data_IF_581806417367
#
_entry.id   IF_581806417367
#
_cell.length_a   1.000
_cell.length_b   1.000
_cell.length_c   1.000
_cell.angle_alpha   90.00
_cell.angle_beta   90.00
_cell.angle_gamma   90.00
#
_symmetry.space_group_name_H-M   'P 1'
#
loop_
_entity.id
_entity.type
_entity.pdbx_description
1 polymer ?
#
# COMPACT_ATOMS: atom_id res chain seq x y z
N UNK A 1 -30.85 -62.41 12.72
CA UNK A 1 -31.05 -61.29 13.94
C UNK A 1 -30.90 -61.64 15.01
N UNK A 2 -30.43 -60.42 15.96
CA UNK A 2 -30.82 -60.16 17.16
C UNK A 2 -30.28 -58.89 17.98
N UNK A 3 -30.71 -57.36 17.65
CA UNK A 3 -29.96 -56.43 17.93
C UNK A 3 -29.70 -56.26 19.45
N UNK A 4 -28.05 -55.36 19.63
CA UNK A 4 -27.98 -55.20 20.83
C UNK A 4 -28.51 -53.21 21.08
N UNK A 5 -29.53 -53.19 21.76
CA UNK A 5 -29.49 -52.22 21.77
C UNK A 5 -30.05 -51.35 22.98
N UNK A 6 -28.91 -51.73 24.53
CA UNK A 6 -29.55 -51.10 25.79
C UNK A 6 -29.73 -49.87 25.77
N UNK A 7 -30.73 -49.08 26.50
CA UNK A 7 -31.16 -48.12 26.82
C UNK A 7 -30.24 -47.05 27.29
N UNK A 8 -29.70 -46.09 26.78
CA UNK A 8 -28.50 -44.69 27.27
C UNK A 8 -28.79 -44.43 28.68
N UNK A 9 -27.80 -44.83 29.44
CA UNK A 9 -27.31 -44.72 30.99
C UNK A 9 -27.68 -43.16 31.13
N UNK A 10 -28.85 -42.21 31.87
CA UNK A 10 -28.59 -41.24 32.25
C UNK A 10 -27.61 -40.16 32.69
N UNK A 11 -27.33 -39.22 32.10
CA UNK A 11 -26.09 -38.15 32.21
C UNK A 11 -26.33 -37.83 33.82
N UNK A 12 -25.44 -38.11 34.61
CA UNK A 12 -25.69 -37.69 36.15
C UNK A 12 -25.90 -36.06 36.37
N UNK A 13 -26.71 -35.37 37.24
CA UNK A 13 -27.08 -34.22 37.19
C UNK A 13 -26.09 -32.77 37.18
N UNK A 14 -25.09 -33.38 37.62
CA UNK A 14 -23.81 -32.34 37.75
C UNK A 14 -23.04 -32.66 36.36
N UNK A 15 -23.02 -33.34 35.69
CA UNK A 15 -22.55 -33.15 34.48
C UNK A 15 -23.85 -32.38 33.03
N UNK A 16 -24.78 -32.29 34.08
CA UNK A 16 -25.90 -32.11 32.76
C UNK A 16 -25.55 -30.17 33.23
N UNK A 17 -25.80 -29.90 34.91
CA UNK A 17 -25.30 -28.45 35.00
C UNK A 17 -23.79 -28.18 34.06
N UNK A 18 -23.27 -28.86 34.49
CA UNK A 18 -21.37 -28.21 33.45
C UNK A 18 -22.04 -27.91 32.32
N UNK A 19 -22.36 -29.22 31.40
CA UNK A 19 -22.77 -28.80 30.31
C UNK A 19 -23.82 -27.58 29.80
N UNK A 20 -24.85 -27.04 30.75
CA UNK A 20 -25.81 -26.17 30.77
C UNK A 20 -25.06 -24.80 30.69
N UNK A 21 -24.00 -24.64 31.77
CA UNK A 21 -23.42 -23.28 31.99
C UNK A 21 -22.11 -22.91 31.12
N UNK A 22 -21.41 -24.79 30.33
CA UNK A 22 -20.72 -24.38 29.18
C UNK A 22 -21.58 -23.56 27.84
N UNK A 23 -22.78 -24.41 27.94
CA UNK A 23 -23.64 -24.08 26.66
C UNK A 23 -24.17 -22.13 26.44
N UNK A 24 -23.98 -22.20 27.82
CA UNK A 24 -24.74 -20.36 28.27
C UNK A 24 -23.73 -19.42 28.29
N UNK A 25 -22.63 -20.05 28.79
CA UNK A 25 -21.33 -19.35 28.28
C UNK A 25 -21.01 -18.80 26.92
N UNK A 26 -20.95 -20.09 26.32
CA UNK A 26 -20.81 -20.00 24.81
C UNK A 26 -22.20 -19.08 23.98
N UNK A 27 -23.28 -18.98 24.21
CA UNK A 27 -24.04 -18.84 23.70
C UNK A 27 -24.38 -16.91 24.62
N UNK A 28 -23.56 -16.54 25.70
CA UNK A 28 -22.98 -15.47 25.67
C UNK A 28 -21.99 -14.70 25.09
N UNK A 29 -21.14 -15.58 24.56
CA UNK A 29 -19.79 -15.23 24.07
C UNK A 29 -20.17 -14.90 22.31
N UNK A 30 -21.19 -15.58 21.97
CA UNK A 30 -21.62 -15.21 20.47
C UNK A 30 -22.43 -14.17 20.52
N UNK A 31 -23.67 -14.14 21.18
CA UNK A 31 -23.93 -12.78 21.37
C UNK A 31 -23.63 -11.37 21.51
N UNK A 32 -22.81 -11.45 22.62
CA UNK A 32 -21.48 -10.36 22.78
C UNK A 32 -20.91 -9.87 21.18
N UNK A 33 -20.43 -11.15 20.24
CA UNK A 33 -19.29 -10.68 19.00
C UNK A 33 -20.81 -10.27 17.81
N UNK A 34 -22.29 -11.00 17.80
CA UNK A 34 -22.91 -10.62 17.50
C UNK A 34 -23.41 -8.99 17.19
N UNK A 35 -23.43 -8.99 18.86
CA UNK A 35 -23.71 -7.43 19.41
C UNK A 35 -22.46 -6.11 18.37
N UNK A 36 -21.57 -6.69 19.00
CA UNK A 36 -19.67 -6.24 18.20
C UNK A 36 -20.17 -5.83 16.83
N UNK A 37 -20.51 -6.76 16.40
CA UNK A 37 -20.48 -7.29 15.00
C UNK A 37 -21.59 -6.21 14.31
N UNK A 38 -22.46 -5.98 14.99
CA UNK A 38 -24.05 -5.34 14.30
C UNK A 38 -23.71 -3.90 14.81
N UNK A 39 -22.54 -3.09 15.99
CA UNK A 39 -22.27 -1.94 16.54
C UNK A 39 -21.47 -1.91 14.93
N UNK A 40 -20.28 -2.65 14.74
CA UNK A 40 -19.14 -2.32 13.83
C UNK A 40 -20.34 -1.97 12.14
N UNK A 41 -21.15 -3.00 11.81
CA UNK A 41 -21.99 -2.72 10.73
C UNK A 41 -21.98 -1.12 10.36
N UNK A 42 -23.11 -1.00 11.44
CA UNK A 42 -23.79 0.21 11.73
C UNK A 42 -22.85 1.43 12.20
N UNK A 43 -21.77 1.61 12.40
CA UNK A 43 -20.52 2.03 12.68
C UNK A 43 -19.84 2.31 10.94
N UNK A 44 -19.71 1.31 10.13
CA UNK A 44 -19.35 1.99 8.98
C UNK A 44 -20.38 2.33 7.57
N UNK A 45 -21.93 1.89 7.84
CA UNK A 45 -23.12 2.49 7.21
C UNK A 45 -22.91 4.27 7.54
N UNK A 46 -22.60 4.41 8.81
CA UNK A 46 -22.39 5.81 9.03
C UNK A 46 -21.44 6.34 8.72
N UNK A 47 -20.09 5.98 8.66
CA UNK A 47 -18.97 6.48 8.07
C UNK A 47 -19.35 6.52 6.45
N UNK A 48 -19.75 5.66 5.37
CA UNK A 48 -19.89 6.06 4.63
C UNK A 48 -21.01 6.84 4.23
N UNK A 49 -21.91 7.14 4.76
CA UNK A 49 -22.78 8.46 4.76
C UNK A 49 -22.06 9.49 4.81
N UNK A 50 -21.30 9.42 5.76
CA UNK A 50 -20.33 10.98 5.78
C UNK A 50 -19.15 11.71 4.83
N UNK A 51 -18.32 10.41 4.19
CA UNK A 51 -17.73 10.02 3.60
C UNK A 51 -18.28 10.41 1.92
N UNK A 52 -17.71 11.38 1.03
CA UNK A 52 -17.99 11.39 -0.39
C UNK A 52 -17.26 10.13 -0.82
N UNK A 53 -17.95 9.80 -2.10
CA UNK A 53 -17.18 8.12 -2.60
C UNK A 53 -16.17 9.03 -3.12
N UNK A 54 -15.11 8.28 -3.27
CA UNK A 54 -13.89 7.91 -3.96
C UNK A 54 -14.25 8.23 -5.27
N UNK A 55 -14.47 9.15 -6.29
CA UNK A 55 -15.32 9.18 -7.44
C UNK A 55 -13.68 10.28 -7.66
N UNK A 56 -13.27 9.57 -9.56
CA UNK A 56 -12.64 10.39 -10.43
C UNK A 56 -13.44 11.75 -10.69
N UNK A 57 -14.66 11.94 -10.88
CA UNK A 57 -15.33 13.32 -11.09
C UNK A 57 -14.20 14.56 -10.40
N UNK A 58 -14.54 15.73 -10.71
CA UNK A 58 -13.97 16.92 -10.46
C UNK A 58 -14.96 17.61 -9.85
N UNK A 59 -15.18 17.79 -8.34
CA UNK A 59 -16.17 18.13 -7.58
C UNK A 59 -15.70 19.23 -6.53
N UNK A 60 -15.08 20.61 -7.01
CA UNK A 60 -14.43 21.63 -6.46
C UNK A 60 -15.54 22.05 -5.04
N UNK A 61 -16.48 22.20 -5.23
CA UNK A 61 -17.52 23.18 -3.69
C UNK A 61 -17.61 21.84 -3.25
N UNK A 62 -17.89 20.57 -3.34
CA UNK A 62 -17.97 19.50 -2.06
C UNK A 62 -16.41 19.12 -1.75
N UNK A 63 -15.42 19.20 -1.76
CA UNK A 63 -14.34 19.20 -1.70
C UNK A 63 -14.01 19.66 -1.17
N UNK A 64 -14.26 21.16 -1.14
CA UNK A 64 -13.55 22.49 -0.01
C UNK A 64 -14.65 22.63 1.14
N UNK A 65 -16.02 22.04 0.91
CA UNK A 65 -16.91 22.30 1.66
C UNK A 65 -16.35 20.57 2.70
N UNK A 66 -15.73 19.47 2.15
CA UNK A 66 -15.37 18.40 3.00
C UNK A 66 -14.08 18.86 3.70
N UNK A 67 -13.20 19.36 3.20
CA UNK A 67 -11.35 19.97 4.06
C UNK A 67 -12.69 20.91 5.12
N UNK A 68 -13.36 21.91 4.76
CA UNK A 68 -13.64 22.81 6.04
C UNK A 68 -14.52 21.75 7.00
N UNK A 69 -15.03 20.87 6.72
CA UNK A 69 -15.57 19.68 8.09
C UNK A 69 -14.84 18.59 8.95
N UNK A 70 -14.13 18.34 7.57
CA UNK A 70 -13.28 17.04 8.33
C UNK A 70 -12.21 17.09 8.48
N UNK A 71 -11.31 18.43 8.05
CA UNK A 71 -10.33 18.70 8.09
C UNK A 71 -10.19 20.19 9.16
N UNK A 72 -11.40 20.88 9.50
CA UNK A 72 -11.14 22.29 10.27
C UNK A 72 -10.07 22.48 11.04
N UNK A 73 -9.53 21.43 11.83
CA UNK A 73 -8.38 22.22 12.72
C UNK A 73 -7.12 22.31 12.56
N UNK A 74 -6.61 21.15 11.48
CA UNK A 74 -5.50 21.41 10.85
C UNK A 74 -5.37 22.10 9.15
N UNK A 75 -6.33 22.28 8.92
CA UNK A 75 -6.66 23.44 7.88
C UNK A 75 -6.17 25.12 8.52
N UNK A 76 -7.20 25.13 9.83
CA UNK A 76 -7.02 26.26 10.26
C UNK A 76 -5.72 26.49 10.65
N UNK A 77 -4.34 25.53 11.39
CA UNK A 77 -3.13 25.81 11.91
C UNK A 77 -2.10 26.04 10.59
N UNK A 78 -3.00 25.40 9.09
CA UNK A 78 -1.92 25.26 7.96
C UNK A 78 -2.26 27.04 7.68
N UNK A 79 -3.34 27.50 7.66
CA UNK A 79 -4.01 28.62 7.71
C UNK A 79 -2.69 29.65 8.36
N UNK A 80 -3.01 29.32 9.63
CA UNK A 80 -2.28 30.65 10.77
C UNK A 80 -0.52 30.16 10.09
N UNK A 81 -0.23 28.89 9.84
CA UNK A 81 1.79 28.83 9.58
C UNK A 81 1.64 29.59 8.21
N UNK A 82 0.44 29.38 7.32
CA UNK A 82 0.51 30.28 5.84
C UNK A 82 1.00 31.44 5.85
N UNK A 83 -0.05 32.03 6.60
CA UNK A 83 0.08 33.77 6.83
C UNK A 83 1.17 34.47 7.29
N UNK A 84 1.45 33.82 8.70
CA UNK A 84 2.64 33.87 9.53
C UNK A 84 4.23 34.03 8.10
N UNK A 85 4.40 32.71 7.80
CA UNK A 85 5.53 32.34 7.37
C UNK A 85 6.07 32.76 5.71
N UNK A 86 4.78 32.84 4.87
CA UNK A 86 4.48 32.51 3.71
C UNK A 86 4.01 34.03 2.84
N UNK A 87 2.82 34.21 3.23
CA UNK A 87 2.42 35.49 2.40
C UNK A 87 1.67 36.18 3.38
N UNK A 88 1.94 37.66 3.80
CA UNK A 88 1.16 38.23 4.08
C UNK A 88 -0.28 38.78 3.35
N UNK A 89 -1.15 38.24 3.37
CA UNK A 89 -2.60 38.03 3.14
C UNK A 89 -3.36 37.95 4.13
N UNK A 90 -4.40 38.31 3.84
CA UNK A 90 -5.84 38.28 4.74
C UNK A 90 -6.43 36.18 4.90
N UNK A 91 -6.77 35.75 6.31
CA UNK A 91 -6.67 34.35 6.46
C UNK A 91 -7.71 33.64 5.73
N UNK A 92 -8.67 34.45 5.34
CA UNK A 92 -9.79 34.18 4.75
C UNK A 92 -9.11 33.39 3.01
N UNK A 93 -8.13 34.55 2.51
CA UNK A 93 -7.68 34.87 1.43
C UNK A 93 -6.82 33.53 1.41
N UNK A 94 -6.17 33.15 2.10
CA UNK A 94 -5.22 32.34 2.70
C UNK A 94 -5.61 30.94 2.98
N UNK A 95 -6.66 30.49 3.39
CA UNK A 95 -7.91 29.75 3.48
C UNK A 95 -8.57 29.20 2.29
N UNK A 96 -8.68 30.19 1.62
CA UNK A 96 -9.54 30.03 0.06
C UNK A 96 -8.39 29.50 -1.14
N UNK A 97 -7.08 30.01 -1.02
CA UNK A 97 -5.89 29.85 -1.84
C UNK A 97 -5.22 28.08 -1.61
N UNK A 98 -4.84 27.98 -0.13
CA UNK A 98 -5.02 26.51 0.54
C UNK A 98 -6.13 25.70 -0.03
N UNK A 99 -7.23 25.69 0.04
CA UNK A 99 -8.22 24.94 -0.49
C UNK A 99 -8.46 24.58 -1.73
N UNK A 100 -7.99 25.66 -3.07
CA UNK A 100 -7.68 25.47 -4.07
C UNK A 100 -7.27 24.83 -4.55
N UNK A 101 -5.60 24.25 -3.83
CA UNK A 101 -4.52 23.84 -3.85
C UNK A 101 -5.10 22.24 -3.38
N UNK A 102 -5.82 22.23 -2.67
CA UNK A 102 -5.97 21.08 -1.56
C UNK A 102 -7.22 20.29 -3.10
N UNK A 103 -8.13 20.82 -3.73
CA UNK A 103 -9.12 20.41 -4.49
C UNK A 103 -8.25 19.91 -5.84
N UNK A 104 -7.28 20.80 -5.79
CA UNK A 104 -6.23 20.34 -7.60
C UNK A 104 -6.08 18.82 -6.52
N UNK A 105 -5.15 18.81 -5.76
CA UNK A 105 -4.25 17.26 -5.09
C UNK A 105 -5.77 16.62 -5.27
N UNK A 106 -6.55 17.09 -4.81
CA UNK A 106 -7.67 15.78 -4.51
C UNK A 106 -8.08 15.19 -5.55
N UNK A 107 -8.54 15.60 -6.68
CA UNK A 107 -8.81 15.22 -7.66
C UNK A 107 -7.60 14.25 -8.83
N UNK A 108 -6.20 15.02 -8.45
CA UNK A 108 -5.28 13.77 -8.72
C UNK A 108 -5.05 12.85 -8.26
N UNK A 109 -5.16 12.90 -6.96
CA UNK A 109 -5.33 11.74 -5.65
C UNK A 109 -6.19 10.27 -6.06
N UNK A 110 -7.12 11.13 -6.68
CA UNK A 110 -8.50 10.36 -6.91
C UNK A 110 -8.17 9.70 -8.34
N UNK A 111 -7.89 10.04 -9.45
CA UNK A 111 -7.19 9.54 -10.48
C UNK A 111 -6.41 8.80 -10.27
N UNK A 112 -5.12 9.06 -9.66
CA UNK A 112 -4.17 7.58 -9.06
C UNK A 112 -5.04 6.92 -8.40
N UNK A 113 -6.05 7.47 -7.28
CA UNK A 113 -6.28 6.30 -6.75
C UNK A 113 -7.19 5.14 -7.28
N UNK A 114 -8.10 5.42 -8.48
CA UNK A 114 -9.14 5.05 -9.23
C UNK A 114 -8.00 4.15 -10.28
N UNK A 115 -7.06 4.99 -11.23
CA UNK A 115 -6.44 4.12 -12.81
C UNK A 115 -5.52 3.85 -12.85
N UNK A 116 -4.82 4.14 -11.26
CA UNK A 116 -3.28 3.48 -10.71
C UNK A 116 -1.88 4.37 -11.60
N UNK A 117 -1.02 4.10 -11.71
CA UNK A 117 -0.07 4.41 -12.02
C UNK A 117 -0.53 5.03 -13.47
N UNK A 118 0.45 6.61 -13.57
CA UNK A 118 -0.27 7.32 -15.66
C UNK A 118 1.18 8.09 -15.23
N UNK A 119 1.34 7.92 -16.82
CA UNK A 119 1.88 9.09 -17.26
C UNK A 119 1.04 10.59 -17.11
N UNK A 120 1.71 11.35 -17.46
CA UNK A 120 1.40 12.90 -17.02
C UNK A 120 0.07 13.06 -18.20
N UNK A 121 0.75 12.46 -19.57
CA UNK A 121 -0.43 12.60 -20.29
C UNK A 121 -1.68 11.56 -20.23
N UNK A 122 -1.67 10.74 -19.80
CA UNK A 122 -2.52 10.03 -19.89
C UNK A 122 -3.38 9.96 -18.61
N UNK A 123 -3.01 10.96 -17.49
CA UNK A 123 -3.59 11.68 -16.38
C UNK A 123 -4.31 12.84 -16.90
N UNK A 124 -3.81 13.43 -17.78
CA UNK A 124 -4.72 14.55 -18.24
C UNK A 124 -5.60 14.59 -19.06
N UNK A 125 -5.50 12.92 -19.84
CA UNK A 125 -6.61 12.93 -20.60
C UNK A 125 -8.03 12.39 -19.75
N UNK A 126 -7.49 11.41 -18.68
CA UNK A 126 -8.55 10.62 -17.45
C UNK A 126 -8.90 12.43 -17.19
N UNK A 127 -8.69 13.08 -16.54
CA UNK A 127 -8.91 14.63 -15.48
C UNK A 127 -10.06 15.17 -17.02
N UNK A 128 -9.60 15.16 -18.26
CA UNK A 128 -10.85 15.97 -19.03
C UNK A 128 -11.66 15.21 -19.09
N UNK A 129 -12.03 13.94 -19.22
CA UNK A 129 -13.14 13.04 -18.90
C UNK A 129 -13.68 13.22 -18.02
N UNK A 130 -13.24 13.32 -16.82
CA UNK A 130 -13.71 13.37 -15.51
C UNK A 130 -14.28 15.21 -14.97
N UNK A 131 -13.73 15.47 -16.17
CA UNK A 131 -14.26 17.24 -15.89
C UNK A 131 -15.42 17.35 -16.78
N UNK A 132 -15.26 16.09 -17.59
CA UNK A 132 -16.83 16.93 -19.06
C UNK A 132 -18.05 16.46 -18.42
N UNK A 133 -18.37 16.01 -17.09
CA UNK A 133 -19.75 15.24 -16.87
C UNK A 133 -20.51 15.98 -15.70
N UNK A 134 -20.92 17.40 -15.83
CA UNK A 134 -21.55 17.88 -14.88
C UNK A 134 -21.01 18.29 -13.89
N UNK A 135 -19.71 18.53 -13.68
CA UNK A 135 -18.71 18.53 -12.09
C UNK A 135 -18.27 19.62 -11.92
N UNK A 136 -17.42 20.22 -13.16
CA UNK A 136 -16.91 21.74 -13.37
C UNK A 136 -15.57 21.38 -13.91
N UNK A 137 -15.27 22.65 -14.29
CA UNK A 137 -14.03 22.13 -15.80
C UNK A 137 -12.46 22.27 -14.99
N UNK A 138 -12.32 21.72 -15.84
CA UNK A 138 -10.69 20.74 -15.54
C UNK A 138 -9.53 22.31 -14.86
N UNK A 139 -9.31 22.29 -13.79
CA UNK A 139 -8.40 23.07 -13.15
C UNK A 139 -7.02 22.60 -14.21
N UNK A 140 -6.61 22.04 -15.05
CA UNK A 140 -5.52 22.55 -16.03
C UNK A 140 -6.15 22.04 -17.09
N UNK A 141 -5.38 23.58 -17.72
CA UNK A 141 -5.59 23.64 -19.35
C UNK A 141 -4.48 23.15 -20.02
N UNK A 142 -3.71 22.75 -19.58
CA UNK A 142 -2.49 22.12 -20.42
C UNK A 142 -1.58 20.36 -19.94
N UNK A 143 -0.76 20.14 -20.38
CA UNK A 143 -0.29 18.79 -19.58
C UNK A 143 0.82 19.24 -19.39
N UNK A 144 1.32 20.78 -19.71
CA UNK A 144 2.68 21.21 -18.74
C UNK A 144 2.17 21.92 -17.34
N UNK A 145 0.65 22.58 -17.48
CA UNK A 145 0.79 22.79 -16.25
C UNK A 145 0.41 22.01 -15.51
N UNK A 146 -0.52 20.97 -15.66
CA UNK A 146 -0.59 19.43 -15.38
C UNK A 146 1.02 19.15 -14.22
N UNK A 147 2.04 18.97 -15.19
CA UNK A 147 3.42 18.28 -15.26
C UNK A 147 3.71 19.46 -14.22
N UNK A 148 3.57 20.52 -14.36
CA UNK A 148 4.53 21.46 -13.35
C UNK A 148 3.61 21.84 -12.18
N UNK A 149 2.36 21.52 -12.00
CA UNK A 149 1.73 21.23 -10.59
C UNK A 149 2.33 19.97 -9.65
N UNK A 150 2.15 19.08 -10.52
CA UNK A 150 2.74 17.41 -10.33
C UNK A 150 4.46 17.49 -9.69
N UNK A 151 5.20 18.24 -10.19
CA UNK A 151 6.51 18.88 -9.19
C UNK A 151 6.68 19.88 -8.35
N UNK A 152 5.22 20.49 -8.28
CA UNK A 152 5.52 21.52 -7.52
C UNK A 152 4.62 20.48 -5.95
N UNK A 153 3.59 19.59 -6.05
CA UNK A 153 3.48 19.12 -5.23
C UNK A 153 4.15 17.82 -4.82
N UNK A 154 5.19 17.64 -5.09
CA UNK A 154 6.38 16.37 -4.63
C UNK A 154 5.71 15.76 -3.28
N UNK A 155 5.16 16.50 -2.53
CA UNK A 155 5.18 16.13 -1.17
C UNK A 155 3.82 14.97 -1.64
N UNK A 156 2.80 15.32 -2.24
CA UNK A 156 1.52 14.31 -2.78
C UNK A 156 1.50 13.16 -3.91
N UNK A 157 2.78 13.62 -4.49
CA UNK A 157 2.83 12.78 -6.29
C UNK A 157 4.47 12.28 -5.95
N UNK A 158 4.10 11.10 -6.24
CA UNK A 158 5.63 10.45 -6.26
C UNK A 158 5.97 10.21 -8.26
N UNK A 159 7.05 10.79 -8.67
CA UNK A 159 7.28 10.01 -10.34
C UNK A 159 8.27 9.22 -10.07
N UNK A 160 7.72 7.63 -10.88
CA UNK A 160 8.38 6.37 -10.86
C UNK A 160 8.35 6.53 -12.67
N UNK A 161 10.02 6.83 -13.08
CA UNK A 161 10.27 6.42 -14.28
C UNK A 161 9.74 7.81 -15.00
N UNK A 162 8.28 7.62 -15.76
CA UNK A 162 7.41 8.02 -16.63
C UNK A 162 6.04 8.51 -16.06
N UNK A 163 5.48 8.02 -14.92
CA UNK A 163 4.62 7.47 -14.10
C UNK A 163 4.43 8.45 -12.86
N UNK A 164 3.34 9.29 -12.26
CA UNK A 164 3.13 9.46 -11.13
C UNK A 164 2.38 8.74 -10.75
N UNK A 165 2.46 8.36 -9.07
CA UNK A 165 1.44 7.69 -8.28
C UNK A 165 1.52 8.97 -6.94
N UNK A 166 0.39 8.45 -6.08
CA UNK A 166 0.29 8.94 -4.41
C UNK A 166 1.31 8.10 -3.74
N UNK A 167 1.52 9.91 -2.81
CA UNK A 167 2.62 9.13 -2.07
C UNK A 167 1.56 8.81 -0.76
N UNK A 168 1.92 7.44 0.23
CA UNK A 168 1.26 7.19 1.30
C UNK A 168 0.92 8.54 2.86
N UNK A 169 0.01 8.31 3.59
CA UNK A 169 0.07 9.74 4.42
C UNK A 169 1.11 9.52 5.48
N UNK A 170 1.62 8.42 6.29
CA UNK A 170 2.62 8.27 7.01
C UNK A 170 4.29 8.69 5.98
N UNK A 171 3.92 8.29 5.10
CA UNK A 171 5.30 8.70 4.11
C UNK A 171 5.65 10.32 4.44
N UNK A 172 4.80 11.32 3.97
CA UNK A 172 4.54 12.29 3.84
C UNK A 172 4.54 13.14 5.47
N UNK A 173 4.13 12.51 6.73
CA UNK A 173 4.65 12.51 7.57
C UNK A 173 6.21 12.48 8.27
N UNK A 174 6.04 11.46 7.89
CA UNK A 174 7.84 10.80 7.80
C UNK A 174 8.67 12.02 7.22
N UNK A 175 8.68 12.27 6.21
CA UNK A 175 9.10 13.65 5.35
C UNK A 175 9.14 14.65 6.56
N UNK A 176 8.03 14.80 6.63
CA UNK A 176 8.07 16.07 7.54
C UNK A 176 8.72 15.96 9.18
N UNK A 177 8.51 15.22 9.75
CA UNK A 177 9.28 14.60 11.28
C UNK A 177 10.75 14.30 10.57
N UNK A 178 11.32 14.11 9.59
CA UNK A 178 12.70 14.10 9.71
C UNK A 178 12.88 15.53 9.10
N UNK A 179 12.29 16.26 8.44
CA UNK A 179 12.39 17.85 8.23
C UNK A 179 12.95 18.45 9.89
N UNK A 180 11.48 18.75 10.09
CA UNK A 180 11.58 18.90 11.91
C UNK A 180 13.02 18.56 13.00
N UNK A 181 13.28 17.41 12.74
CA UNK A 181 14.38 16.91 13.30
C UNK A 181 16.13 17.43 12.56
N UNK A 182 15.88 17.70 11.44
CA UNK A 182 16.91 18.55 10.56
C UNK A 182 16.72 20.71 11.33
N UNK A 183 15.83 20.64 11.28
CA UNK A 183 15.48 22.51 11.53
C UNK A 183 16.08 22.28 13.22
N UNK A 184 15.90 21.59 13.67
CA UNK A 184 16.31 21.49 15.27
C UNK A 184 17.92 20.97 15.76
N UNK A 185 18.56 21.17 14.47
CA UNK A 185 20.31 20.65 14.23
C UNK A 185 20.66 19.39 14.52
N UNK A 186 19.54 17.93 14.47
CA UNK A 186 19.66 17.17 14.47
C UNK A 186 20.40 16.63 13.59
N UNK A 187 21.28 15.10 13.57
CA UNK A 187 22.06 14.69 12.75
C UNK A 187 21.39 13.16 12.27
N UNK A 188 20.80 12.97 10.82
CA UNK A 188 20.21 12.34 10.42
C UNK A 188 21.18 11.77 9.31
N UNK A 189 21.41 10.44 9.58
CA UNK A 189 22.59 9.32 8.94
C UNK A 189 22.04 7.96 9.29
N UNK A 190 22.83 6.90 8.38
CA UNK A 190 22.23 5.49 8.33
C UNK A 190 22.52 5.36 10.08
N UNK A 191 23.06 5.57 11.00
CA UNK A 191 23.41 5.37 12.55
C UNK A 191 21.66 5.49 12.98
N UNK A 192 21.64 7.01 12.51
CA UNK A 192 20.48 7.53 13.65
C UNK A 192 19.00 7.34 12.90
N UNK A 193 19.24 6.76 11.93
CA UNK A 193 17.82 6.62 10.76
C UNK A 193 16.95 5.47 11.54
N UNK A 194 17.14 4.33 12.07
CA UNK A 194 16.18 2.85 13.21
C UNK A 194 15.67 3.93 13.92
N UNK A 195 16.40 4.47 14.98
CA UNK A 195 16.15 5.08 16.19
C UNK A 195 15.11 6.08 15.94
N UNK A 196 15.06 7.26 14.88
CA UNK A 196 14.57 7.97 14.51
C UNK A 196 12.76 7.57 13.93
N UNK A 197 13.28 6.47 13.07
CA UNK A 197 12.22 5.57 12.81
C UNK A 197 10.97 4.96 13.61
N UNK A 198 11.62 4.65 14.60
CA UNK A 198 10.82 3.85 15.90
C UNK A 198 10.57 4.72 16.73
N UNK A 199 11.16 6.11 16.69
CA UNK A 199 10.48 7.33 17.28
C UNK A 199 9.25 7.47 16.67
N UNK A 200 9.15 7.98 15.33
CA UNK A 200 8.18 8.14 14.26
C UNK A 200 7.37 7.36 15.10
N UNK A 201 7.22 6.20 14.60
CA UNK A 201 6.03 4.56 15.08
C UNK A 201 5.83 5.32 16.52
N UNK A 202 6.04 5.74 17.40
CA UNK A 202 5.64 5.94 18.46
C UNK A 202 4.59 6.61 18.50
N UNK A 203 4.75 7.75 17.44
CA UNK A 203 3.41 9.11 17.29
C UNK A 203 2.14 8.25 16.35
N UNK A 204 2.17 7.17 16.23
CA UNK A 204 1.04 6.66 15.43
C UNK A 204 0.64 5.55 16.30
N UNK A 205 -1.02 5.99 16.76
CA UNK A 205 -1.81 5.33 17.53
C UNK A 205 -1.63 3.42 17.58
N UNK A 206 -1.75 2.77 18.66
CA UNK A 206 -1.94 1.56 18.63
C UNK A 206 -3.07 1.00 18.10
N UNK A 207 -2.76 -0.06 17.00
CA UNK A 207 -4.02 -0.76 16.55
C UNK A 207 -3.91 -0.49 14.61
N UNK A 208 -3.05 0.34 14.50
CA UNK A 208 -2.69 0.87 13.14
C UNK A 208 -1.39 0.43 12.65
N UNK A 209 -1.09 -0.91 12.52
CA UNK A 209 0.14 -1.64 12.30
C UNK A 209 0.57 -1.10 11.08
N UNK A 210 -0.71 -1.44 10.03
CA UNK A 210 0.18 -1.36 8.60
C UNK A 210 0.67 0.70 8.44
N UNK A 211 -0.06 1.53 9.51
CA UNK A 211 0.80 2.80 9.28
C UNK A 211 1.97 3.46 9.64
N UNK A 212 2.10 1.85 10.75
CA UNK A 212 3.73 2.14 11.69
C UNK A 212 4.47 1.57 10.62
N UNK A 213 4.45 0.75 9.02
CA UNK A 213 4.95 0.20 8.08
C UNK A 213 4.55 1.34 7.01
N UNK A 214 4.01 1.57 6.72
CA UNK A 214 4.03 2.61 5.43
C UNK A 214 4.93 3.30 4.98
N UNK A 215 5.59 4.06 5.74
CA UNK A 215 6.92 5.06 5.49
C UNK A 215 7.54 4.42 4.68
N UNK A 216 8.15 3.45 4.99
CA UNK A 216 9.28 2.55 4.05
C UNK A 216 8.75 1.73 2.55
N UNK A 217 7.58 1.77 2.58
CA UNK A 217 6.83 1.26 1.21
C UNK A 217 7.30 2.82 0.32
N UNK A 218 7.37 3.98 0.64
CA UNK A 218 7.67 5.46 -0.54
C UNK A 218 8.81 5.68 -0.20
N UNK A 219 9.69 5.24 0.79
CA UNK A 219 10.97 5.90 1.25
C UNK A 219 11.86 4.83 1.61
N UNK A 220 12.90 3.86 0.84
CA UNK A 220 13.30 2.90 1.47
C UNK A 220 14.46 3.41 2.16
N UNK A 221 15.26 4.38 1.75
CA UNK A 221 16.94 4.98 2.36
C UNK A 221 16.80 6.88 2.44
N UNK A 222 17.53 6.74 3.11
CA UNK A 222 17.96 8.35 3.16
C UNK A 222 18.59 9.04 2.27
N UNK A 223 19.25 7.84 0.67
CA UNK A 223 19.79 8.12 0.19
C UNK A 223 18.32 8.92 -0.93
N UNK A 224 17.38 7.83 -1.15
CA UNK A 224 15.97 7.94 -1.86
C UNK A 224 15.61 9.19 -1.77
N UNK A 225 15.31 9.20 -0.52
CA UNK A 225 14.82 10.51 0.25
C UNK A 225 15.46 11.76 -0.62
N UNK A 226 16.17 12.04 -0.20
CA UNK A 226 17.56 13.11 -0.73
C UNK A 226 17.52 13.40 -2.32
N UNK A 227 17.32 11.78 -2.97
CA UNK A 227 16.93 12.44 -4.38
C UNK A 227 15.59 12.30 -4.92
N UNK A 228 14.83 12.88 -4.32
CA UNK A 228 13.36 12.58 -4.72
C UNK A 228 12.31 13.41 -3.65
N UNK A 229 13.03 13.98 -2.47
CA UNK A 229 12.06 14.82 -2.36
C UNK A 229 13.29 16.36 -2.25
N UNK A 230 12.46 17.61 -2.83
CA UNK A 230 13.36 18.52 -3.37
C UNK A 230 14.26 18.91 -2.18
N UNK A 231 13.11 19.06 -0.93
CA UNK A 231 14.14 20.16 0.36
C UNK A 231 14.73 19.59 0.58
N UNK A 232 15.49 18.02 0.79
CA UNK A 232 16.70 17.38 1.16
C UNK A 232 17.90 17.30 -0.06
N UNK A 233 18.47 17.06 0.86
CA UNK A 233 19.85 16.66 0.03
C UNK A 233 20.97 15.84 0.82
N UNK A 234 21.38 14.42 -0.05
CA UNK A 234 22.08 13.26 0.25
C UNK A 234 23.55 13.87 0.43
N UNK A 235 24.20 14.29 1.62
CA UNK A 235 25.41 13.96 1.45
C UNK A 235 25.92 12.83 1.38
N UNK A 236 26.60 12.21 0.16
CA UNK A 236 27.63 10.88 0.03
C UNK A 236 28.88 10.78 0.84
N UNK A 237 29.20 11.69 1.43
CA UNK A 237 31.39 12.08 1.66
C UNK A 237 30.79 11.30 2.90
N UNK A 238 29.35 11.88 3.99
CA UNK A 238 29.18 11.67 5.38
C UNK A 238 27.97 10.80 5.31
N UNK A 239 27.36 10.77 4.56
CA UNK A 239 26.12 9.63 4.74
C UNK A 239 24.90 10.45 5.13
N UNK A 240 24.94 11.68 5.13
CA UNK A 240 23.65 12.52 5.73
C UNK A 240 22.85 12.91 4.90
N UNK A 241 21.82 12.88 5.38
CA UNK A 241 20.55 14.33 5.03
C UNK A 241 20.94 15.59 5.70
N UNK A 242 20.39 16.18 4.35
CA UNK A 242 20.54 17.26 5.00
C UNK A 242 19.46 18.56 4.39
N UNK A 243 19.29 19.67 5.11
CA UNK A 243 18.52 20.42 4.20
C UNK A 243 18.62 21.94 3.18
N UNK A 244 18.03 21.70 1.91
CA UNK A 244 18.76 22.76 1.51
C UNK A 244 17.92 24.17 2.01
N UNK A 245 19.00 25.37 1.76
CA UNK A 245 18.54 26.35 2.46
C UNK A 245 16.93 26.88 1.70
N UNK A 246 16.96 26.22 0.94
CA UNK A 246 15.23 26.74 0.21
C UNK A 246 13.79 26.05 0.84
N UNK A 247 14.24 24.91 2.03
CA UNK A 247 13.24 24.07 2.67
C UNK A 247 12.18 24.84 3.32
N UNK A 248 12.67 26.24 4.15
CA UNK A 248 11.80 27.04 4.65
C UNK A 248 11.13 27.66 3.84
N UNK A 249 11.08 27.87 2.72
CA UNK A 249 10.01 28.25 1.49
C UNK A 249 9.49 27.31 1.12
N UNK A 250 9.23 26.04 1.12
CA UNK A 250 8.33 25.38 0.56
C UNK A 250 7.22 25.21 1.35
N UNK A 251 5.67 25.67 0.88
CA UNK A 251 4.87 25.43 1.30
C UNK A 251 4.35 23.67 2.13
N UNK A 252 4.42 23.00 1.35
CA UNK A 252 4.21 21.73 0.85
C UNK A 252 4.56 20.72 2.18
N UNK A 253 5.71 20.91 2.59
CA UNK A 253 6.27 20.10 3.84
C UNK A 253 5.94 20.80 4.80
N UNK A 254 5.60 22.36 4.89
CA UNK A 254 5.88 22.76 6.03
C UNK A 254 4.70 23.75 6.62
N UNK A 255 3.26 22.81 5.71
CA UNK A 255 2.11 23.09 5.96
C UNK A 255 1.64 21.77 6.93
N UNK A 256 0.96 21.13 7.71
CA UNK A 256 0.71 19.68 8.19
C UNK A 256 -0.63 19.19 7.10
N UNK A 257 -1.62 20.18 6.59
CA UNK A 257 -2.71 20.51 5.77
C UNK A 257 -1.70 19.16 4.45
N UNK A 258 -1.37 19.26 4.04
CA UNK A 258 -0.81 18.46 3.02
C UNK A 258 -0.23 16.84 3.18
N UNK A 259 0.07 17.01 4.42
CA UNK A 259 0.08 15.39 4.70
C UNK A 259 -1.00 14.79 4.89
N UNK A 260 -2.21 15.39 5.43
CA UNK A 260 -3.12 14.76 5.76
C UNK A 260 -5.01 14.97 4.71
N UNK A 261 -4.28 14.92 3.61
CA UNK A 261 -5.44 15.00 2.32
C UNK A 261 -6.75 14.53 2.52
N UNK A 262 -8.13 14.57 2.32
CA UNK A 262 -9.21 14.43 1.73
C UNK A 262 -9.14 12.20 1.73
N UNK A 263 -8.30 12.31 0.37
CA UNK A 263 -8.41 11.27 -0.11
C UNK A 263 -7.41 10.15 1.11
N UNK A 264 -6.10 10.70 2.16
CA UNK A 264 -5.54 10.12 2.68
C UNK A 264 -6.33 9.60 3.93
N UNK A 265 -7.10 10.19 4.54
CA UNK A 265 -8.01 10.05 5.57
C UNK A 265 -9.43 9.25 5.06
N UNK A 266 -9.49 9.24 3.96
CA UNK A 266 -10.63 8.67 3.57
C UNK A 266 -10.89 6.80 3.98
N UNK A 267 -11.62 6.18 4.65
CA UNK A 267 -11.88 4.98 5.43
C UNK A 267 -11.91 4.03 3.96
N UNK A 268 -12.59 4.16 2.93
CA UNK A 268 -12.78 3.36 1.87
C UNK A 268 -11.50 2.99 1.05
N UNK A 269 -10.76 3.76 0.96
CA UNK A 269 -10.06 4.31 0.36
C UNK A 269 -9.33 2.60 -0.39
N UNK A 270 -9.03 2.28 -1.72
CA UNK A 270 -8.21 1.45 -1.94
C UNK A 270 -7.22 1.99 -3.19
N UNK A 271 -5.77 1.84 -2.87
CA UNK A 271 -4.99 2.73 -4.06
C UNK A 271 -4.24 2.11 -4.46
N UNK A 272 -5.23 2.37 -6.00
CA UNK A 272 -4.65 1.27 -7.31
C UNK A 272 -3.19 1.95 -7.56
N UNK A 273 -3.14 3.71 -7.37
CA UNK A 273 -1.63 3.75 -8.10
C UNK A 273 -0.09 3.58 -6.96
N UNK A 274 -0.73 2.73 -5.70
CA UNK A 274 0.72 2.24 -4.80
C UNK A 274 0.44 0.94 -4.79
N UNK A 275 1.24 0.24 -5.77
CA UNK A 275 1.49 -1.43 -5.81
C UNK A 275 2.35 -1.77 -4.90
N UNK A 276 2.56 -3.21 -4.56
CA UNK A 276 3.38 -3.72 -3.39
C UNK A 276 3.08 -4.91 -4.41
N UNK A 277 4.73 -5.48 -4.45
CA UNK A 277 5.05 -7.13 -4.93
C UNK A 277 6.27 -7.01 -4.01
N UNK A 278 5.93 -8.67 -3.51
CA UNK A 278 6.44 -9.02 -2.45
C UNK A 278 6.64 -10.80 -2.80
N UNK A 279 7.74 -11.36 -2.04
CA UNK A 279 8.27 -12.40 -2.34
C UNK A 279 6.86 -13.36 -1.05
N UNK A 280 6.36 -14.20 -1.71
CA UNK A 280 5.92 -14.79 -1.22
C UNK A 280 6.52 -16.19 -0.41
N UNK A 281 6.55 -16.57 0.98
CA UNK A 281 6.58 -17.60 0.82
C UNK A 281 5.83 -19.01 1.26
N UNK A 282 6.14 -20.05 0.93
CA UNK A 282 4.77 -20.84 0.83
C UNK A 282 4.65 -21.13 2.29
N UNK A 283 3.76 -21.63 3.08
CA UNK A 283 3.39 -22.35 3.78
C UNK A 283 2.68 -23.89 4.05
N UNK A 284 1.70 -23.94 3.34
CA UNK A 284 1.45 -25.06 3.58
C UNK A 284 0.14 -25.14 2.36
N UNK A 285 -0.27 -26.70 1.65
CA UNK A 285 -1.73 -26.41 1.11
C UNK A 285 -2.20 -27.63 2.02
N UNK A 286 -3.02 -26.99 1.49
CA UNK A 286 -4.64 -27.42 2.16
C UNK A 286 -5.88 -27.65 1.18
N UNK A 287 -7.09 -28.44 2.15
CA UNK A 287 -8.41 -28.67 1.56
C UNK A 287 -9.16 -26.93 1.54
N UNK A 288 -9.51 -26.97 0.35
CA UNK A 288 -9.57 -27.46 -1.08
C UNK A 288 -8.25 -27.02 -1.32
N UNK A 289 -7.55 -28.00 -2.29
CA UNK A 289 -6.46 -28.23 -3.24
C UNK A 289 -5.64 -26.74 -3.21
N UNK A 290 -5.48 -25.91 -2.12
CA UNK A 290 -5.22 -24.35 -1.85
C UNK A 290 -3.90 -24.28 -1.51
N UNK A 291 -2.67 -23.63 -2.39
CA UNK A 291 -1.95 -22.91 -1.55
C UNK A 291 -1.58 -21.95 -1.19
N UNK A 292 -1.22 -21.81 0.34
CA UNK A 292 -1.13 -20.63 1.44
C UNK A 292 0.61 -20.08 1.12
N UNK A 293 0.17 -18.47 0.95
CA UNK A 293 2.09 -18.23 1.15
C UNK A 293 1.76 -16.88 1.88
N UNK A 294 2.36 -16.65 2.68
CA UNK A 294 2.78 -15.09 3.75
C UNK A 294 4.30 -14.87 3.03
N UNK A 295 3.75 -13.46 2.96
CA UNK A 295 4.66 -12.54 2.56
C UNK A 295 6.08 -12.59 3.31
N UNK A 296 7.19 -12.52 2.62
CA UNK A 296 8.91 -12.52 3.55
C UNK A 296 9.27 -11.06 3.88
N UNK A 297 8.16 -9.79 3.53
CA UNK A 297 8.75 -8.48 3.90
C UNK A 297 8.32 -8.06 4.92
N UNK A 298 8.71 -7.56 5.96
CA UNK A 298 8.39 -6.81 7.35
C UNK A 298 8.01 -5.87 7.18
N UNK A 299 7.97 -5.40 5.83
CA UNK A 299 6.49 -4.27 5.76
C UNK A 299 5.72 -4.39 5.27
N UNK A 300 5.21 -6.21 5.29
CA UNK A 300 3.98 -6.44 4.87
C UNK A 300 3.37 -7.77 5.42
N UNK A 301 3.44 -7.75 6.88
CA UNK A 301 3.94 -9.03 7.44
C UNK A 301 2.06 -10.21 7.47
N UNK A 302 0.98 -8.88 7.14
CA UNK A 302 -0.43 -9.40 7.41
C UNK A 302 -1.03 -10.00 5.86
N UNK A 303 0.19 -9.40 5.12
CA UNK A 303 -0.26 -9.71 3.68
C UNK A 303 -0.04 -11.69 3.56
N UNK A 304 -1.07 -12.17 3.33
CA UNK A 304 -1.83 -13.57 2.79
C UNK A 304 -2.12 -13.30 1.47
N UNK A 305 -1.39 -14.73 0.75
CA UNK A 305 -2.57 -15.12 -0.79
C UNK A 305 -2.58 -16.34 -0.21
N UNK A 306 -3.89 -16.44 -0.98
CA UNK A 306 -4.60 -18.01 -0.94
C UNK A 306 -4.85 -18.51 -2.59
N UNK A 307 -3.66 -19.07 -3.03
CA UNK A 307 -3.81 -19.52 -4.42
C UNK A 307 -4.74 -20.92 -4.38
N UNK A 308 -5.47 -20.56 -5.03
CA UNK A 308 -6.67 -22.62 -5.43
C UNK A 308 -6.31 -22.95 -6.51
N UNK A 309 -6.19 -23.90 -6.65
CA UNK A 309 -5.21 -24.66 -7.91
C UNK A 309 -6.22 -24.78 -9.18
N UNK A 310 -7.44 -24.64 -8.95
CA UNK A 310 -8.09 -24.57 -9.74
C UNK A 310 -8.77 -22.78 -10.60
N UNK A 311 -8.15 -21.98 -9.75
CA UNK A 311 -7.84 -20.97 -10.44
C UNK A 311 -6.44 -20.66 -11.22
N UNK A 312 -5.17 -21.46 -11.39
CA UNK A 312 -4.46 -21.45 -11.81
C UNK A 312 -4.57 -21.66 -13.35
N UNK A 313 -3.50 -20.99 -14.79
CA UNK A 313 -3.51 -21.37 -15.62
C UNK A 313 -2.02 -21.19 -16.42
N UNK A 314 -1.39 -21.69 -16.77
CA UNK A 314 0.10 -21.69 -17.25
C UNK A 314 -0.36 -21.64 -18.99
N UNK A 315 0.12 -20.10 -19.44
CA UNK A 315 0.25 -19.61 -20.41
C UNK A 315 -1.53 -19.14 -21.48
N UNK A 316 -2.39 -19.28 -20.21
CA UNK A 316 -3.44 -19.11 -20.48
C UNK A 316 -4.95 -20.26 -20.99
N UNK A 317 -4.01 -21.52 -19.99
CA UNK A 317 -4.71 -22.63 -20.25
C UNK A 317 -4.87 -23.17 -19.17
N UNK A 318 -5.75 -23.80 -18.50
CA UNK A 318 -6.45 -23.84 -17.33
C UNK A 318 -5.64 -25.34 -16.79
N UNK A 319 -4.95 -25.64 -15.49
CA UNK A 319 -4.44 -26.72 -15.13
C UNK A 319 -5.33 -27.51 -15.07
N UNK A 320 -5.46 -28.88 -15.03
CA UNK A 320 -6.19 -30.08 -14.57
C UNK A 320 -5.80 -30.37 -13.21
N UNK A 321 -7.05 -30.66 -12.54
CA UNK A 321 -6.88 -30.27 -11.30
C UNK A 321 -6.96 -32.01 -10.25
N UNK A 322 -7.33 -32.92 -11.41
CA UNK A 322 -7.18 -33.94 -10.90
C UNK A 322 -5.43 -34.49 -11.09
N UNK A 323 -4.54 -33.88 -11.80
CA UNK A 323 -3.35 -33.80 -11.88
C UNK A 323 -2.23 -32.88 -12.07
N UNK A 324 -2.32 -31.67 -10.68
CA UNK A 324 -1.60 -30.58 -10.68
C UNK A 324 -0.49 -30.62 -10.95
N UNK A 325 0.47 -29.83 -11.60
CA UNK A 325 1.83 -30.38 -11.70
C UNK A 325 2.67 -30.34 -10.96
N UNK A 326 3.48 -31.43 -10.40
CA UNK A 326 4.26 -31.26 -9.31
C UNK A 326 5.10 -29.98 -9.11
N UNK A 327 5.24 -29.37 -10.07
CA UNK A 327 6.16 -28.19 -9.82
C UNK A 327 5.48 -26.76 -9.51
N UNK A 328 4.32 -26.88 -9.38
CA UNK A 328 3.49 -25.63 -9.02
C UNK A 328 3.70 -25.67 -6.97
N UNK A 329 3.86 -27.19 -6.48
CA UNK A 329 4.15 -27.21 -5.09
C UNK A 329 5.49 -26.95 -4.30
N UNK A 330 5.16 -26.10 -3.20
CA UNK A 330 6.24 -25.94 -2.78
C UNK A 330 7.42 -24.69 -3.08
N UNK A 331 6.67 -23.59 -4.22
CA UNK A 331 7.43 -23.15 -4.43
C UNK A 331 7.16 -21.13 -4.29
N UNK A 332 8.34 -21.08 -4.37
CA UNK A 332 7.94 -19.12 -3.74
C UNK A 332 6.86 -18.51 -5.11
N UNK A 333 6.43 -17.58 -4.58
CA UNK A 333 5.61 -16.81 -5.41
C UNK A 333 5.92 -15.44 -5.35
N UNK A 334 5.84 -14.69 -6.30
CA UNK A 334 5.69 -13.21 -6.34
C UNK A 334 4.21 -12.53 -6.24
N UNK A 335 3.90 -11.98 -5.10
CA UNK A 335 2.55 -11.82 -4.21
C UNK A 335 2.76 -10.43 -4.85
N UNK A 336 1.56 -9.82 -5.70
CA UNK A 336 0.97 -8.33 -6.46
C UNK A 336 -0.11 -8.21 -5.71
N UNK A 337 -0.20 -6.42 -4.90
CA UNK A 337 -1.29 -5.96 -5.06
C UNK A 337 -1.14 -5.09 -4.51
N UNK A 338 -2.53 -3.81 -4.05
CA UNK A 338 -2.72 -2.68 -3.66
C UNK A 338 -3.11 -2.62 -2.10
N UNK A 339 -2.51 -1.16 -2.15
CA UNK A 339 -2.77 -0.21 -0.45
C UNK A 339 -4.09 -0.07 0.07
N UNK A 340 -4.64 -0.64 0.51
CA UNK A 340 -6.36 0.09 1.18
C UNK A 340 -5.71 0.74 2.80
N UNK A 341 -5.05 2.07 2.87
CA UNK A 341 -4.09 2.12 4.17
C UNK A 341 -4.83 2.56 5.10
N UNK A 342 -6.25 2.55 4.86
CA UNK A 342 -7.28 2.73 6.14
C UNK A 342 -7.89 1.56 6.34
N UNK A 343 -7.61 0.32 5.98
CA UNK A 343 -7.98 -0.57 6.50
C UNK A 343 -7.58 -1.07 7.60
N UNK A 344 -7.79 -1.39 9.22
CA UNK A 344 -7.08 -1.75 10.44
C UNK A 344 -6.45 -3.10 9.96
N UNK A 345 -7.23 -3.95 9.39
CA UNK A 345 -6.65 -5.17 9.12
C UNK A 345 -6.97 -5.61 8.00
N UNK A 346 -5.54 -6.29 6.82
CA UNK A 346 -5.25 -6.67 5.73
C UNK A 346 -5.33 -5.34 4.78
N UNK A 347 -4.89 -4.36 5.05
CA UNK A 347 -4.54 -3.32 4.87
C UNK A 347 -3.55 -3.15 2.92
N UNK A 348 -3.24 -5.04 2.96
CA UNK A 348 -2.82 -5.26 1.86
C UNK A 348 -4.11 -5.75 0.75
N UNK A 349 -4.16 -5.75 -0.39
CA UNK A 349 -5.14 -6.30 -1.13
C UNK A 349 -4.55 -6.82 -2.53
N UNK A 350 -4.19 -8.49 -2.63
CA UNK A 350 -3.74 -9.16 -3.38
C UNK A 350 -4.41 -9.31 -4.57
N UNK A 351 -3.85 -9.22 -5.85
CA UNK A 351 -4.30 -8.47 -6.63
C UNK A 351 -3.90 -10.08 -7.69
N UNK A 352 -3.22 -10.06 -7.78
CA UNK A 352 -2.34 -11.36 -8.29
C UNK A 352 -1.05 -12.55 -6.92
N UNK A 353 -1.22 -13.44 -8.18
CA UNK A 353 0.01 -14.48 -7.53
C UNK A 353 0.88 -14.90 -8.44
N UNK A 354 2.19 -14.71 -8.90
CA UNK A 354 3.02 -15.34 -9.78
C UNK A 354 3.86 -16.79 -8.93
N UNK A 355 3.50 -17.59 -9.26
CA UNK A 355 4.39 -19.21 -9.01
C UNK A 355 5.75 -18.91 -9.92
N UNK A 356 6.54 -18.84 -8.73
CA UNK A 356 8.14 -18.33 -9.59
C UNK A 356 8.40 -20.28 -9.46
N UNK A 357 9.27 -20.39 -10.66
CA UNK A 357 9.98 -21.75 -10.27
C UNK A 357 11.02 -21.49 -9.39
N UNK A 358 11.43 -21.22 -8.35
CA UNK A 358 11.96 -21.15 -7.48
C UNK A 358 11.77 -21.51 -6.02
N UNK A 359 11.83 -22.69 -4.95
CA UNK A 359 11.82 -23.19 -3.96
C UNK A 359 12.92 -22.66 -2.78
N UNK A 360 12.38 -21.82 -1.77
CA UNK A 360 13.14 -21.55 -0.70
C UNK A 360 13.30 -22.45 0.40
N UNK A 361 12.32 -23.54 0.28
CA UNK A 361 12.28 -24.62 1.33
C UNK A 361 13.95 -24.92 1.17
N UNK A 362 14.40 -25.44 0.00
CA UNK A 362 16.23 -25.49 -0.10
C UNK A 362 17.21 -24.53 0.17
N UNK A 363 16.78 -23.84 1.15
CA UNK A 363 18.09 -22.25 1.57
C UNK A 363 19.22 -22.98 0.88
N UNK A 364 19.91 -21.89 0.11
CA UNK A 364 21.67 -21.87 -0.70
C UNK A 364 22.29 -22.21 0.55
N UNK A 365 21.99 -21.48 1.73
CA UNK A 365 22.78 -21.84 2.78
C UNK A 365 22.90 -22.87 4.23
N UNK A 366 22.35 -23.83 3.49
CA UNK A 366 22.29 -25.23 4.84
C UNK A 366 22.63 -26.59 3.52
N UNK A 367 23.58 -25.84 2.08
CA UNK A 367 24.06 -27.20 1.91
C UNK A 367 23.28 -28.02 1.38
N UNK A 368 21.98 -28.16 1.49
CA UNK A 368 20.48 -29.30 1.36
C UNK A 368 19.96 -29.16 0.35
N UNK A 369 19.96 -30.10 -0.79
CA UNK A 369 19.72 -30.35 -1.86
C UNK A 369 18.42 -29.54 -2.49
N UNK A 370 18.53 -28.82 -2.67
CA UNK A 370 17.54 -27.44 -3.93
C UNK A 370 18.01 -27.89 -5.00
N UNK A 371 16.77 -28.11 -5.65
CA UNK A 371 17.13 -28.40 -7.12
C UNK A 371 16.45 -27.15 -7.79
N UNK A 372 17.13 -26.54 -8.82
CA UNK A 372 16.99 -25.27 -9.67
C UNK A 372 16.57 -26.21 -10.92
N UNK A 373 15.88 -25.16 -12.14
CA UNK A 373 15.25 -25.80 -13.56
C UNK A 373 15.85 -24.49 -13.62
N UNK A 374 16.57 -24.64 -15.15
CA UNK A 374 17.14 -23.94 -16.27
C UNK A 374 16.03 -23.70 -17.58
N UNK A 375 15.61 -22.49 -17.98
CA UNK A 375 14.92 -22.38 -18.93
C UNK A 375 15.08 -23.17 -19.78
N UNK A 376 16.17 -23.64 -20.01
CA UNK A 376 16.39 -23.80 -21.35
C UNK A 376 16.38 -25.92 -21.64
N UNK A 377 16.45 -26.16 -20.24
CA UNK A 377 16.97 -27.27 -20.05
C UNK A 377 15.69 -28.08 -19.19
N UNK A 378 15.36 -29.64 -19.66
CA UNK A 378 14.14 -30.28 -18.89
C UNK A 378 14.92 -30.71 -17.32
N UNK A 379 15.84 -31.21 -17.05
CA UNK A 379 16.46 -31.06 -15.87
C UNK A 379 16.61 -30.48 -14.97
N UNK A 380 16.59 -31.33 -13.61
CA UNK A 380 16.22 -30.57 -12.27
C UNK A 380 17.74 -30.49 -11.63
N UNK A 381 18.40 -29.78 -11.75
CA UNK A 381 19.88 -29.18 -11.00
C UNK A 381 20.12 -28.79 -9.99
N UNK A 382 21.24 -29.25 -8.79
CA UNK A 382 21.77 -28.97 -7.27
C UNK A 382 21.50 -27.61 -7.63
N UNK A 383 20.59 -26.18 -6.57
CA UNK A 383 20.72 -25.43 -6.72
C UNK A 383 21.88 -24.59 -5.61
N UNK A 384 22.92 -24.91 -6.35
CA UNK A 384 24.38 -23.98 -5.31
C UNK A 384 24.43 -22.72 -6.33
N UNK A 385 25.76 -22.19 -5.62
CA UNK A 385 25.72 -20.28 -6.23
C UNK A 385 25.86 -20.20 -7.60
N UNK A 386 26.77 -21.47 -8.30
CA UNK A 386 27.01 -21.21 -9.75
C UNK A 386 25.81 -21.55 -10.40
N UNK A 387 24.66 -22.93 -10.19
CA UNK A 387 24.02 -23.10 -10.97
C UNK A 387 22.92 -21.68 -10.65
N UNK A 388 22.44 -21.35 -9.40
CA UNK A 388 21.88 -20.14 -9.17
C UNK A 388 21.72 -19.00 -10.38
N UNK A 389 23.00 -18.40 -10.49
CA UNK A 389 24.22 -17.33 -11.37
C UNK A 389 23.49 -18.02 -12.58
N UNK A 390 24.20 -18.85 -13.16
CA UNK A 390 23.69 -19.58 -14.95
C UNK A 390 22.08 -19.38 -14.90
N UNK A 391 21.33 -19.59 -14.11
CA UNK A 391 20.02 -19.69 -14.23
C UNK A 391 19.48 -18.40 -14.14
N UNK A 392 20.01 -17.35 -13.00
CA UNK A 392 19.58 -15.97 -13.45
C UNK A 392 19.67 -15.64 -14.46
N UNK A 393 20.93 -15.58 -14.74
CA UNK A 393 21.31 -15.13 -16.03
C UNK A 393 21.13 -15.44 -16.99
N UNK A 394 20.65 -16.60 -17.20
CA UNK A 394 19.80 -16.94 -18.41
C UNK A 394 18.58 -16.36 -18.46
N UNK A 395 17.60 -16.41 -17.44
CA UNK A 395 16.51 -15.83 -17.25
C UNK A 395 16.41 -14.42 -17.38
N UNK A 396 17.65 -13.87 -17.02
CA UNK A 396 17.87 -12.25 -17.54
C UNK A 396 18.11 -11.96 -18.98
N UNK A 397 18.76 -13.29 -19.81
CA UNK A 397 18.81 -12.88 -21.48
C UNK A 397 17.34 -13.18 -22.16
N UNK A 398 16.69 -13.85 -21.51
CA UNK A 398 15.21 -14.23 -22.03
C UNK A 398 14.41 -12.88 -21.92
N UNK A 399 14.12 -12.11 -20.45
CA UNK A 399 13.82 -11.30 -20.56
C UNK A 399 13.97 -9.79 -21.30
N UNK A 400 15.83 -9.53 -21.51
CA UNK A 400 16.31 -8.71 -22.29
C UNK A 400 15.93 -9.28 -23.96
N UNK A 401 15.65 -10.43 -23.97
CA UNK A 401 15.49 -10.49 -25.60
C UNK A 401 13.99 -10.07 -25.77
N UNK A 402 13.34 -10.29 -25.38
CA UNK A 402 12.04 -10.08 -25.38
C UNK A 402 11.31 -8.64 -25.27
N UNK A 403 11.98 -7.76 -24.98
CA UNK A 403 12.40 -6.56 -25.16
C UNK A 403 11.22 -6.37 -26.63
N UNK A 404 10.42 -5.91 -26.85
CA UNK A 404 9.83 -6.19 -28.43
C UNK A 404 10.49 -5.43 -29.32
N UNK A 405 10.94 -5.64 -30.18
CA UNK A 405 11.68 -4.57 -31.34
C UNK A 405 10.59 -3.85 -31.63
N UNK A 406 10.39 -2.54 -31.77
CA UNK A 406 9.01 -1.52 -31.87
C UNK A 406 8.98 -1.40 -33.88
N UNK A 407 8.33 -2.12 -34.07
CA UNK A 407 8.28 -2.25 -35.30
C UNK A 407 9.11 -0.59 -36.27
N UNK A 408 10.06 -0.91 -36.70
CA UNK A 408 10.36 0.21 -37.44
C UNK A 408 9.74 0.81 -38.97
N UNK A 409 9.45 1.93 -38.30
CA UNK A 409 8.90 2.56 -40.13
C UNK A 409 9.89 2.82 -41.09
N UNK A 410 9.62 2.00 -41.72
CA UNK A 410 10.07 2.09 -43.45
C UNK A 410 8.90 2.97 -44.09
#
# INVERSE_FOLDING_TARGET
MYSRTGPPRPLNQQQQEIQDRKQAKLEAERAKKAKELKEQKEQKENQKREWPDVTVDYNRELWMDQYKKKHETILGESVDIFVDKFEKMEKSQAEDHLLNILTKITFVENNLTVNGVQTVEKLFENLQKAASNESGDNPFKSIEELSEFLKETYFNFRKEVDEYRNIGVQSRRWIQFIKNKLDKGDIVDEDTFHDLYAEFQGSIPAGHEFARCEAPLDYTSLRQMGNTVPVFKYEKSTGRLELKPEAHKCIYINLPIFADTLSSSHPFKVDFSRIFNSLGIYKTTSFPARQTFTVADERGPEAKAYLFLKHCSQGGKQIDQKKPPTQLFNNSAAIHGVIAPMKHLNAFEVLGVEVLPLSLENNLCTGSNGKIKHPDRSELRTADFGTVEEVLNANLKKSVSSTAKLPGNN
#
